data_IF_763930616621
#
_entry.id   IF_763930616621
#
_cell.length_a   1.000
_cell.length_b   1.000
_cell.length_c   1.000
_cell.angle_alpha   90.00
_cell.angle_beta   90.00
_cell.angle_gamma   90.00
#
_symmetry.space_group_name_H-M   'P 1'
#
loop_
_entity.id
_entity.type
_entity.pdbx_description
1 polymer ?
#
# COMPACT_ATOMS: atom_id res chain seq x y z
N UNK A 1 -0.38 1.19 -24.43
CA UNK A 1 -0.13 2.29 -22.63
C UNK A 1 -0.05 1.30 -21.81
N UNK A 2 1.41 1.13 -21.21
CA UNK A 2 1.76 0.76 -19.97
C UNK A 2 0.60 0.95 -18.93
N UNK A 3 0.16 0.18 -18.50
CA UNK A 3 -1.36 -0.10 -17.21
C UNK A 3 -0.44 -0.34 -15.70
N UNK A 4 -0.60 0.59 -15.43
CA UNK A 4 -0.24 1.04 -13.99
C UNK A 4 -1.31 0.63 -12.82
N UNK A 5 -1.17 -0.56 -12.27
CA UNK A 5 -2.13 -1.00 -10.86
C UNK A 5 -1.71 -0.84 -9.50
N UNK A 6 -2.06 -0.20 -8.76
CA UNK A 6 -2.43 -0.24 -7.48
C UNK A 6 -2.71 -1.62 -6.71
N UNK A 7 -2.34 -2.74 -6.04
CA UNK A 7 -2.89 -3.41 -5.26
C UNK A 7 -2.62 -3.37 -3.95
N UNK A 8 -3.80 -3.52 -3.18
CA UNK A 8 -3.71 -2.82 -1.46
C UNK A 8 -4.01 -4.48 -0.75
N UNK A 9 -3.15 -4.62 -0.26
CA UNK A 9 -3.06 -6.17 0.05
C UNK A 9 -3.98 -6.02 1.95
N UNK A 10 -4.80 -6.27 2.12
CA UNK A 10 -6.13 -6.24 3.36
C UNK A 10 -6.67 -7.70 3.87
N UNK A 11 -6.37 -7.81 4.72
CA UNK A 11 -6.54 -8.66 5.57
C UNK A 11 -7.32 -8.58 7.03
N UNK A 12 -8.72 -9.54 7.59
CA UNK A 12 -9.44 -8.93 8.54
C UNK A 12 -8.12 -9.66 9.34
N UNK A 13 -7.65 -10.48 9.35
CA UNK A 13 -6.82 -11.74 10.49
C UNK A 13 -5.50 -11.00 10.63
N UNK A 14 -5.60 -9.99 10.84
CA UNK A 14 -4.03 -9.45 11.95
C UNK A 14 -4.14 -9.97 13.53
N UNK A 15 -2.51 -10.49 13.44
CA UNK A 15 -2.93 -11.83 14.77
C UNK A 15 -2.76 -10.48 16.18
N UNK A 16 -1.80 -8.72 15.72
CA UNK A 16 -1.56 -7.99 16.75
C UNK A 16 -3.22 -7.19 16.76
N UNK A 17 -3.94 -7.10 15.83
CA UNK A 17 -5.15 -6.46 15.86
C UNK A 17 -6.05 -6.61 14.72
N UNK A 18 -6.86 -7.52 15.58
CA UNK A 18 -7.84 -8.31 14.46
C UNK A 18 -8.95 -7.15 14.21
N UNK A 19 -9.11 -7.02 12.75
CA UNK A 19 -9.95 -6.19 12.10
C UNK A 19 -10.24 -4.97 11.92
N UNK A 20 -8.28 -4.49 12.39
CA UNK A 20 -7.68 -3.80 11.67
C UNK A 20 -8.28 -2.71 10.31
N UNK A 21 -8.84 -3.46 9.29
CA UNK A 21 -9.47 -2.95 8.11
C UNK A 21 -10.51 -2.43 8.30
N UNK A 22 -11.32 -2.27 8.72
CA UNK A 22 -12.66 -1.91 9.67
C UNK A 22 -12.86 -1.18 10.55
N UNK A 23 -11.90 -1.30 11.50
CA UNK A 23 -11.83 -0.56 12.33
C UNK A 23 -11.63 1.44 11.77
N UNK A 24 -12.64 2.73 12.69
CA UNK A 24 -12.61 3.73 12.48
C UNK A 24 -11.78 4.76 13.15
N UNK A 25 -10.43 5.36 12.10
CA UNK A 25 -9.72 6.35 12.07
C UNK A 25 -10.49 7.92 11.83
N UNK A 26 -10.86 9.06 13.18
CA UNK A 26 -11.83 9.85 13.10
C UNK A 26 -13.15 9.73 12.22
N UNK A 27 -13.87 8.41 12.81
CA UNK A 27 -15.43 7.78 12.04
C UNK A 27 -15.15 7.05 10.80
N UNK A 28 -13.99 7.52 10.24
CA UNK A 28 -14.13 6.54 8.61
C UNK A 28 -12.95 5.25 8.94
N UNK A 29 -13.39 4.21 8.55
CA UNK A 29 -12.80 3.04 8.08
C UNK A 29 -10.57 3.27 7.37
N UNK A 30 -10.01 2.38 7.98
CA UNK A 30 -8.93 2.35 7.75
C UNK A 30 -8.58 1.94 6.00
N UNK A 31 -9.88 1.01 5.84
CA UNK A 31 -9.47 0.56 4.44
C UNK A 31 -9.92 2.16 3.36
N UNK A 32 -10.97 2.62 3.74
CA UNK A 32 -11.30 3.88 3.18
C UNK A 32 -10.65 5.07 3.25
N UNK A 33 -9.75 5.31 4.26
CA UNK A 33 -8.88 6.12 4.21
C UNK A 33 -7.43 5.85 3.40
N UNK A 34 -7.31 4.90 2.97
CA UNK A 34 -6.36 4.53 2.01
C UNK A 34 -6.69 4.46 0.70
N UNK A 35 -7.79 3.95 0.51
CA UNK A 35 -8.72 3.64 -1.33
C UNK A 35 -9.23 5.50 -1.32
N UNK A 36 -9.71 6.09 -0.94
CA UNK A 36 -9.87 7.55 -1.43
C UNK A 36 -8.54 8.44 -1.21
N UNK A 37 -7.56 8.01 -0.74
CA UNK A 37 -6.11 8.89 -1.40
C UNK A 37 -5.93 8.33 -2.14
N UNK A 38 -5.42 6.80 -2.68
CA UNK A 38 -5.22 6.52 -3.87
C UNK A 38 -5.69 7.00 -4.81
N UNK A 39 -7.44 6.95 -4.91
CA UNK A 39 -7.42 7.32 -5.72
C UNK A 39 -7.40 8.60 -6.56
N UNK A 40 -6.77 9.60 -5.41
CA UNK A 40 -6.78 10.86 -5.90
C UNK A 40 -4.85 11.03 -6.82
N UNK A 41 -4.49 9.64 -6.98
CA UNK A 41 -3.37 9.43 -7.84
C UNK A 41 -3.44 10.06 -9.60
N UNK A 42 -2.63 10.48 -9.77
CA UNK A 42 -3.03 11.24 -11.29
C UNK A 42 -2.45 10.12 -12.09
N UNK A 43 -1.46 9.12 -11.96
CA UNK A 43 -1.19 8.44 -12.13
C UNK A 43 -1.05 7.28 -12.44
N UNK A 44 -1.71 6.54 -11.46
CA UNK A 44 -2.68 5.10 -11.21
C UNK A 44 -3.57 5.18 -12.06
N UNK A 45 -3.73 3.97 -13.15
CA UNK A 45 -4.67 3.34 -14.19
C UNK A 45 -5.70 2.70 -13.72
N UNK A 46 -5.56 2.25 -12.24
CA UNK A 46 -6.78 2.07 -11.44
C UNK A 46 -6.36 1.21 -10.08
N UNK A 47 -6.81 0.88 -9.36
CA UNK A 47 -6.75 0.15 -7.96
C UNK A 47 -7.69 -1.27 -7.62
N UNK A 48 -7.25 -2.06 -6.93
CA UNK A 48 -7.67 -3.30 -6.55
C UNK A 48 -7.33 -3.53 -5.39
N UNK A 49 -8.47 -4.07 -4.47
CA UNK A 49 -8.05 -4.81 -3.16
C UNK A 49 -7.74 -6.21 -3.56
N UNK A 50 -6.67 -6.39 -2.68
CA UNK A 50 -6.40 -8.41 -2.56
C UNK A 50 -6.48 -8.75 -1.47
N UNK A 51 -7.84 -9.44 -1.18
CA UNK A 51 -8.07 -10.42 0.55
C UNK A 51 -8.19 -11.27 -0.09
N UNK A 52 -8.41 -11.94 1.50
CA UNK A 52 -8.67 -13.72 0.70
C UNK A 52 -9.89 -14.01 0.79
N UNK A 53 -9.86 -15.06 0.49
CA UNK A 53 -11.18 -15.81 0.09
C UNK A 53 -11.89 -16.85 1.31
N UNK A 54 -11.43 -16.31 2.04
CA UNK A 54 -12.07 -16.93 3.75
C UNK A 54 -13.42 -15.96 4.53
N UNK A 55 -14.21 -16.70 5.00
CA UNK A 55 -15.67 -15.76 5.68
C UNK A 55 -15.10 -14.68 6.50
N UNK A 56 -13.63 -14.81 7.23
CA UNK A 56 -13.27 -13.22 7.68
C UNK A 56 -13.08 -12.34 7.27
N UNK A 57 -12.92 -12.17 6.36
CA UNK A 57 -12.25 -11.21 5.07
C UNK A 57 -13.53 -10.82 3.96
N UNK A 58 -14.83 -11.43 4.30
CA UNK A 58 -16.11 -10.62 3.83
C UNK A 58 -16.22 -9.61 3.91
N UNK A 59 -15.93 -8.97 5.61
CA UNK A 59 -16.37 -7.86 5.43
C UNK A 59 -15.83 -6.44 4.62
N UNK A 60 -14.41 -6.77 3.88
CA UNK A 60 -13.70 -6.22 3.19
C UNK A 60 -14.11 -6.42 1.88
N UNK A 61 -14.15 -7.49 1.51
CA UNK A 61 -14.99 -7.70 0.03
C UNK A 61 -16.71 -7.04 -0.24
N UNK A 62 -17.05 -6.92 0.86
CA UNK A 62 -18.49 -6.29 0.90
C UNK A 62 -17.98 -4.95 0.79
N UNK A 63 -17.45 -4.27 1.66
CA UNK A 63 -16.93 -2.91 1.52
C UNK A 63 -16.51 -2.43 -0.15
N UNK A 64 -15.78 -3.25 -0.49
CA UNK A 64 -15.39 -3.08 -1.81
C UNK A 64 -16.51 -2.93 -2.80
N UNK A 65 -17.36 -3.94 -2.55
CA UNK A 65 -19.04 -3.95 -3.61
C UNK A 65 -19.60 -2.56 -3.36
N UNK A 66 -19.56 -2.26 -2.48
CA UNK A 66 -20.66 -1.62 -1.81
C UNK A 66 -20.07 -0.21 -2.80
N UNK A 67 -18.39 0.10 -2.29
CA UNK A 67 -17.73 1.23 -2.57
C UNK A 67 -17.25 1.48 -4.42
N UNK A 68 -17.77 0.34 -5.09
CA UNK A 68 -17.55 0.54 -6.43
C UNK A 68 -16.16 0.06 -6.76
N UNK A 69 -15.19 -0.28 -5.83
CA UNK A 69 -13.80 -0.56 -5.62
C UNK A 69 -13.65 -2.07 -6.29
N UNK A 70 -12.32 -2.20 -6.92
CA UNK A 70 -12.46 -3.47 -7.77
C UNK A 70 -12.02 -4.37 -6.63
N UNK A 71 -11.92 -6.15 -6.35
CA UNK A 71 -11.69 -6.47 -5.12
C UNK A 71 -10.94 -8.42 -5.95
N UNK A 72 -10.44 -8.30 -5.63
CA UNK A 72 -9.90 -10.05 -5.94
C UNK A 72 -9.72 -10.94 -4.27
N UNK A 73 -10.28 -12.04 -4.69
CA UNK A 73 -10.32 -12.52 -3.19
C UNK A 73 -9.52 -13.92 -3.86
N UNK A 74 -8.26 -14.36 -3.00
CA UNK A 74 -7.48 -15.43 -3.37
C UNK A 74 -6.83 -16.27 -1.63
N UNK A 75 -6.18 -16.76 -1.79
CA UNK A 75 -5.45 -17.56 -1.33
C UNK A 75 -5.70 -16.55 0.29
N UNK A 76 -5.53 -17.34 1.56
CA UNK A 76 -5.27 -16.57 2.85
C UNK A 76 -3.64 -16.82 3.32
N UNK A 77 -3.20 -18.02 2.62
CA UNK A 77 -1.61 -17.95 3.24
C UNK A 77 -0.40 -17.79 2.46
N UNK A 78 -1.14 -17.27 1.09
CA UNK A 78 -0.09 -17.43 0.07
C UNK A 78 -0.10 -15.87 -0.63
N UNK A 79 0.44 -14.32 -0.15
CA UNK A 79 0.32 -13.44 -0.31
C UNK A 79 0.36 -13.13 -1.93
N UNK A 80 1.59 -13.34 -2.23
CA UNK A 80 2.67 -13.43 -3.29
C UNK A 80 1.55 -14.17 -4.38
N UNK A 81 0.76 -15.08 -4.20
CA UNK A 81 -0.01 -15.50 -5.28
C UNK A 81 -1.32 -14.86 -5.50
N UNK A 82 -1.89 -13.85 -4.49
CA UNK A 82 -2.74 -13.12 -4.10
C UNK A 82 -2.93 -11.88 -4.73
N UNK A 83 -1.80 -11.26 -4.81
CA UNK A 83 -1.07 -10.02 -5.42
C UNK A 83 -1.14 -10.33 -6.48
N UNK A 84 -0.46 -11.44 -7.54
CA UNK A 84 -0.35 -11.88 -8.66
C UNK A 84 -2.16 -11.89 -9.11
N UNK A 85 -2.43 -12.43 -8.30
CA UNK A 85 -4.02 -13.02 -9.24
C UNK A 85 -4.87 -11.74 -8.97
N UNK A 86 -4.99 -10.69 -8.33
CA UNK A 86 -5.10 -9.63 -8.19
C UNK A 86 -4.39 -8.81 -9.27
N UNK A 87 -3.32 -8.56 -9.73
CA UNK A 87 -2.55 -7.56 -10.68
C UNK A 87 -3.04 -8.49 -12.13
N UNK A 88 -2.96 -9.53 -12.62
CA UNK A 88 -3.57 -10.60 -13.63
C UNK A 88 -5.25 -9.67 -13.83
N UNK A 89 -6.16 -10.00 -12.61
CA UNK A 89 -7.24 -9.63 -13.04
C UNK A 89 -7.50 -8.75 -13.62
N UNK A 90 -6.28 -7.67 -12.98
CA UNK A 90 -6.60 -5.75 -13.98
C UNK A 90 -5.85 -5.67 -15.13
N UNK A 91 -4.87 -6.63 -15.28
CA UNK A 91 -4.25 -6.97 -16.95
C UNK A 91 -3.19 -5.49 -16.33
N UNK A 92 -2.32 -5.58 -15.49
CA UNK A 92 -1.25 -4.56 -15.42
C UNK A 92 -0.12 -4.74 -16.11
N UNK A 93 0.37 -3.98 -16.53
CA UNK A 93 1.93 -4.10 -16.79
C UNK A 93 2.90 -3.70 -15.53
N UNK A 94 2.39 -2.80 -15.01
CA UNK A 94 3.55 -2.29 -13.78
C UNK A 94 2.43 -2.46 -12.22
N UNK A 95 3.63 -3.28 -11.05
CA UNK A 95 2.50 -2.72 -10.10
C UNK A 95 2.83 -1.70 -8.90
N UNK A 96 2.40 -1.44 -8.31
CA UNK A 96 2.25 -0.77 -7.20
C UNK A 96 1.90 -1.11 -6.07
N UNK A 97 2.62 -1.86 -5.01
CA UNK A 97 2.34 -2.76 -4.19
C UNK A 97 1.82 -2.05 -2.74
N UNK A 98 0.80 -1.75 -2.19
CA UNK A 98 0.33 -1.26 -0.90
C UNK A 98 0.03 -2.02 0.12
N UNK A 99 1.09 -2.00 1.47
CA UNK A 99 0.05 -2.57 2.89
C UNK A 99 -1.33 -1.53 3.01
N UNK A 100 -2.15 -2.44 3.55
CA UNK A 100 -3.97 -2.43 3.73
C UNK A 100 -3.72 -0.97 5.68
N UNK A 101 -2.69 -1.71 5.94
CA UNK A 101 -2.54 -0.83 7.25
C UNK A 101 -1.58 0.11 7.27
N UNK A 102 -1.54 0.93 6.55
CA UNK A 102 -1.24 2.10 5.74
C UNK A 102 -2.34 3.25 4.96
N UNK A 103 -3.17 4.12 6.60
CA UNK A 103 -3.95 4.49 5.87
C UNK A 103 -4.22 6.06 5.43
N UNK A 104 -2.82 6.74 5.57
CA UNK A 104 -2.47 8.10 5.60
C UNK A 104 -1.11 8.02 4.41
N UNK A 105 -1.08 7.31 3.66
CA UNK A 105 -0.25 7.51 2.27
C UNK A 105 -0.62 8.22 1.40
N UNK A 106 0.57 9.16 1.29
CA UNK A 106 -0.04 10.06 0.49
C UNK A 106 0.07 10.09 -1.45
N UNK A 107 -0.53 10.42 -2.24
CA UNK A 107 -0.69 9.50 -3.55
C UNK A 107 -0.03 10.37 -4.26
N UNK A 108 0.55 11.27 -4.05
CA UNK A 108 1.96 11.90 -4.37
C UNK A 108 2.86 11.25 -4.35
N UNK A 109 3.43 10.35 -3.36
CA UNK A 109 4.42 9.61 -3.49
C UNK A 109 4.63 8.54 -4.31
N UNK A 110 3.47 7.88 -4.52
CA UNK A 110 2.94 7.05 -5.41
C UNK A 110 3.04 7.73 -6.97
N UNK A 111 2.98 8.88 -7.39
CA UNK A 111 2.95 9.64 -8.62
C UNK A 111 4.20 9.74 -8.70
N UNK A 112 5.15 10.26 -7.59
CA UNK A 112 6.17 10.55 -8.33
C UNK A 112 7.35 9.56 -8.46
N UNK A 113 6.71 8.22 -7.58
CA UNK A 113 7.73 6.70 -7.68
C UNK A 113 7.34 6.53 -9.12
N UNK A 114 5.92 6.31 -9.77
CA UNK A 114 5.23 6.24 -11.35
C UNK A 114 6.32 6.93 -12.05
N UNK A 115 6.46 8.15 -11.88
CA UNK A 115 7.43 8.97 -13.03
C UNK A 115 8.91 8.59 -13.01
N UNK A 116 9.34 8.11 -11.96
CA UNK A 116 11.08 7.78 -11.94
C UNK A 116 10.95 6.12 -12.49
N UNK A 117 9.69 5.65 -12.22
CA UNK A 117 9.70 4.69 -12.72
C UNK A 117 9.81 4.72 -14.40
N UNK A 118 9.16 5.32 -15.45
CA UNK A 118 8.70 5.74 -16.52
C UNK A 118 9.68 6.42 -17.06
N UNK A 119 10.71 7.31 -16.22
CA UNK A 119 12.32 7.50 -16.89
C UNK A 119 13.59 7.29 -16.72
N UNK A 120 13.31 5.71 -16.11
CA UNK A 120 14.77 4.71 -15.91
C UNK A 120 14.44 3.56 -16.37
N UNK A 121 15.32 2.53 -16.41
CA UNK A 121 15.58 1.24 -16.89
C UNK A 121 15.75 0.52 -15.95
N UNK A 122 14.81 0.16 -14.68
CA UNK A 122 15.41 -0.09 -13.38
C UNK A 122 14.26 -1.69 -12.72
N UNK A 123 14.43 -2.24 -12.55
CA UNK A 123 13.55 -3.20 -11.90
C UNK A 123 12.92 -2.60 -10.35
N UNK A 124 13.08 -2.13 -9.94
CA UNK A 124 12.67 -1.53 -8.61
C UNK A 124 12.15 0.08 -8.77
N UNK A 125 11.36 0.70 -8.49
CA UNK A 125 11.48 1.87 -7.51
C UNK A 125 10.66 1.74 -6.02
N UNK A 126 11.70 2.36 -5.25
CA UNK A 126 11.28 2.17 -3.82
C UNK A 126 11.76 3.55 -3.08
N UNK A 127 10.81 3.44 -2.25
CA UNK A 127 11.05 4.83 -0.87
C UNK A 127 11.50 3.64 0.16
N UNK A 128 11.37 2.47 0.55
CA UNK A 128 11.51 1.48 1.65
C UNK A 128 12.83 1.36 2.33
N UNK A 129 13.88 1.69 0.91
CA UNK A 129 15.58 1.28 1.66
C UNK A 129 16.05 2.26 2.57
N UNK A 130 15.80 3.63 1.54
CA UNK A 130 16.39 5.03 2.14
C UNK A 130 15.99 5.35 3.78
N UNK A 131 14.63 4.84 4.12
CA UNK A 131 13.88 4.85 5.27
C UNK A 131 13.78 6.26 5.93
N UNK A 132 13.70 7.14 4.66
CA UNK A 132 13.61 9.21 5.22
C UNK A 132 12.51 9.51 5.44
N UNK A 133 11.04 8.99 4.71
CA UNK A 133 9.70 8.88 5.36
C UNK A 133 9.44 8.78 6.24
N UNK A 134 8.24 8.85 6.67
CA UNK A 134 7.46 8.14 7.85
C UNK A 134 6.91 6.85 7.51
N UNK A 135 7.05 5.70 8.51
CA UNK A 135 6.75 4.75 8.77
C UNK A 135 4.97 4.59 8.72
N UNK A 136 5.06 3.61 6.96
CA UNK A 136 3.51 3.79 6.57
C UNK A 136 3.37 4.59 5.14
N UNK A 137 4.60 5.17 4.70
CA UNK A 137 4.50 6.42 3.33
C UNK A 137 5.33 5.40 2.05
N UNK A 138 6.02 4.23 2.81
CA UNK A 138 6.71 3.23 1.68
C UNK A 138 6.21 2.99 0.33
N UNK A 139 6.91 3.49 -0.77
CA UNK A 139 6.31 2.82 -2.19
C UNK A 139 7.45 1.89 -2.58
N UNK A 140 6.80 0.73 -3.28
CA UNK A 140 7.45 -0.02 -4.11
C UNK A 140 6.51 -0.11 -5.43
N UNK A 141 7.55 0.04 -6.71
CA UNK A 141 7.24 -0.29 -8.29
C UNK A 141 8.01 -1.23 -8.81
N UNK A 142 7.37 -2.02 -9.38
CA UNK A 142 8.42 -3.27 -10.37
C UNK A 142 6.93 -3.67 -11.32
N UNK A 143 7.75 -4.76 -12.49
CA UNK A 143 6.92 -5.06 -13.24
C UNK A 143 6.11 -5.94 -12.86
N UNK A 144 4.78 -6.29 -13.66
CA UNK A 144 4.16 -7.46 -13.50
C UNK A 144 4.88 -8.98 -14.17
N UNK A 145 5.90 -8.82 -14.65
CA UNK A 145 6.59 -9.80 -15.38
C UNK A 145 7.98 -10.31 -14.01
N UNK A 146 8.36 -9.41 -13.38
CA UNK A 146 8.62 -9.18 -11.84
C UNK A 146 8.43 -10.14 -11.39
N UNK A 147 6.87 -10.24 -10.89
CA UNK A 147 6.20 -10.32 -9.96
C UNK A 147 5.65 -12.00 -10.01
N UNK A 148 5.39 -12.32 -11.37
CA UNK A 148 5.10 -13.88 -11.95
C UNK A 148 6.51 -14.23 -11.43
N UNK A 149 7.62 -14.29 -12.43
CA UNK A 149 8.69 -14.63 -12.29
C UNK A 149 9.20 -14.75 -10.49
N UNK A 150 8.87 -14.14 -9.35
CA UNK A 150 8.71 -14.48 -7.73
C UNK A 150 7.59 -15.65 -7.80
N UNK A 151 6.93 -15.43 -7.91
CA UNK A 151 5.81 -16.50 -8.00
C UNK A 151 6.43 -17.83 -8.53
N UNK A 152 7.34 -17.66 -9.41
CA UNK A 152 7.48 -19.05 -10.23
C UNK A 152 8.51 -19.42 -9.27
N UNK A 153 9.54 -18.71 -8.87
CA UNK A 153 10.68 -19.39 -8.32
C UNK A 153 11.04 -19.15 -7.03
N UNK A 154 10.14 -18.44 -5.96
CA UNK A 154 10.45 -18.16 -4.54
C UNK A 154 9.22 -18.41 -3.71
N UNK A 155 9.64 -19.63 -3.07
CA UNK A 155 8.82 -21.02 -2.11
C UNK A 155 9.15 -20.29 -0.54
N UNK A 156 9.89 -19.35 -0.45
CA UNK A 156 10.15 -18.77 0.80
C UNK A 156 9.17 -18.49 1.80
N UNK A 157 8.62 -18.42 2.84
CA UNK A 157 7.43 -18.06 3.65
C UNK A 157 7.54 -16.55 3.74
N UNK A 158 8.88 -15.52 3.96
CA UNK A 158 8.93 -14.52 3.31
C UNK A 158 8.72 -13.91 2.29
N UNK A 159 9.18 -14.78 0.97
CA UNK A 159 8.98 -14.06 -0.16
C UNK A 159 7.43 -14.10 -0.64
N UNK A 160 6.86 -15.27 -0.45
CA UNK A 160 4.96 -15.42 -0.03
C UNK A 160 4.27 -14.49 0.58
N UNK A 161 4.74 -14.26 1.96
CA UNK A 161 4.37 -12.95 2.47
C UNK A 161 4.59 -11.42 2.24
N UNK A 162 6.12 -11.19 1.35
CA UNK A 162 6.28 -10.02 0.91
C UNK A 162 6.65 -10.31 -0.53
N UNK A 163 5.62 -9.42 -1.55
CA UNK A 163 6.06 -9.82 -2.72
C UNK A 163 7.60 -9.07 -3.15
N UNK A 164 7.58 -7.86 -2.63
CA UNK A 164 9.02 -7.46 -2.85
C UNK A 164 10.12 -7.47 -2.58
N UNK A 165 9.90 -8.92 -1.49
CA UNK A 165 11.02 -9.27 -1.25
C UNK A 165 12.10 -9.93 -1.48
N UNK A 166 12.00 -10.63 -2.54
CA UNK A 166 13.12 -11.06 -3.80
C UNK A 166 13.60 -10.09 -4.39
N UNK A 167 13.74 -8.89 -4.47
CA UNK A 167 13.97 -8.10 -4.82
C UNK A 167 15.33 -7.06 -4.52
N UNK A 168 15.11 -7.62 -3.00
CA UNK A 168 16.32 -6.98 -2.10
C UNK A 168 16.84 -7.99 -1.58
N UNK A 169 16.96 -9.25 -2.13
CA UNK A 169 18.07 -10.78 -1.64
C UNK A 169 19.06 -10.77 -2.39
N UNK A 170 18.87 -10.23 -3.44
CA UNK A 170 20.07 -10.37 -4.73
C UNK A 170 20.15 -8.74 -5.37
N UNK A 171 21.69 -8.57 -5.21
CA UNK A 171 22.41 -7.42 -6.03
C UNK A 171 22.35 -7.43 -7.69
N UNK A 172 21.56 -8.68 -8.38
CA UNK A 172 21.54 -8.56 -9.93
C UNK A 172 20.58 -7.53 -9.82
N UNK A 173 19.43 -7.50 -9.13
CA UNK A 173 18.05 -6.12 -9.70
C UNK A 173 18.56 -4.84 -9.43
N UNK A 174 18.36 -4.02 -10.39
CA UNK A 174 18.42 -2.59 -10.65
C UNK A 174 17.41 -1.64 -9.89
N UNK A 175 17.84 -1.13 -8.75
CA UNK A 175 17.09 -0.85 -7.23
C UNK A 175 17.09 0.82 -7.67
N UNK A 176 16.30 1.38 -8.05
CA UNK A 176 16.25 2.77 -8.04
C UNK A 176 15.54 3.59 -6.19
N UNK A 177 16.25 4.20 -5.42
CA UNK A 177 15.82 4.91 -4.40
C UNK A 177 15.29 5.75 -4.81
N UNK A 178 13.75 6.49 -4.48
CA UNK A 178 13.45 7.49 -4.85
C UNK A 178 13.86 8.85 -3.54
N UNK A 179 14.09 9.71 -3.74
CA UNK A 179 14.52 10.64 -3.32
C UNK A 179 13.64 11.83 -2.87
N UNK A 180 13.21 11.79 -2.07
CA UNK A 180 11.55 12.41 -1.62
C UNK A 180 12.09 14.21 -1.00
N UNK A 181 11.31 14.84 -0.77
CA UNK A 181 11.50 16.26 -0.47
C UNK A 181 11.62 16.43 1.36
N UNK A 182 12.79 17.01 1.67
CA UNK A 182 13.24 17.09 2.85
C UNK A 182 12.28 17.37 4.04
N UNK A 183 10.70 17.88 3.60
CA UNK A 183 10.34 18.52 4.47
C UNK A 183 9.32 17.57 4.90
N UNK A 184 9.24 16.05 4.04
CA UNK A 184 8.52 15.28 4.09
C UNK A 184 9.28 13.93 5.24
N UNK A 185 10.66 13.74 5.40
CA UNK A 185 11.75 13.77 5.69
C UNK A 185 11.15 13.49 7.44
N UNK A 186 10.85 12.29 8.29
CA UNK A 186 9.88 12.07 8.98
C UNK A 186 10.27 10.88 9.52
N UNK A 187 11.71 10.41 9.24
CA UNK A 187 11.48 8.51 9.76
C UNK A 187 11.38 8.34 11.39
N UNK A 188 11.36 8.87 12.42
CA UNK A 188 10.77 8.81 13.82
C UNK A 188 9.45 8.72 13.89
N UNK A 189 8.79 9.56 12.71
CA UNK A 189 7.06 9.40 12.65
C UNK A 189 6.60 7.87 12.29
N UNK A 190 5.96 7.50 12.45
CA UNK A 190 5.00 6.23 12.31
C UNK A 190 3.73 6.33 12.43
N UNK A 191 3.06 5.69 11.00
CA UNK A 191 1.96 5.92 10.52
C UNK A 191 1.16 4.85 10.01
N UNK A 192 1.88 3.45 10.80
CA UNK A 192 1.24 2.17 10.38
C UNK A 192 0.50 1.79 11.54
N UNK A 193 -0.87 1.43 11.13
CA UNK A 193 -1.72 0.70 12.13
C UNK A 193 -1.28 -0.83 12.59
N UNK A 194 -0.77 -1.52 13.48
CA UNK A 194 -0.44 -2.48 13.51
C UNK A 194 -1.05 -3.10 15.20
N UNK A 195 -0.82 -2.23 15.76
CA UNK A 195 -0.78 -2.26 17.36
C UNK A 195 -2.43 -1.20 18.20
N UNK A 196 -2.97 -1.72 19.47
CA UNK A 196 -4.00 -0.67 19.87
C UNK A 196 -3.58 0.67 20.12
N UNK A 197 -2.24 0.96 20.64
CA UNK A 197 -1.22 1.99 20.61
C UNK A 197 -1.43 2.55 19.12
N UNK A 198 -1.38 2.24 18.30
CA UNK A 198 -0.91 3.04 16.85
C UNK A 198 -2.80 3.24 16.55
N UNK A 199 -3.92 2.45 17.02
CA UNK A 199 -5.18 2.60 16.58
C UNK A 199 -5.72 4.14 17.23
N UNK A 200 -5.29 4.29 18.55
CA UNK A 200 -5.44 5.68 19.60
C UNK A 200 -4.54 6.59 18.76
N UNK A 201 -3.46 6.39 18.67
CA UNK A 201 -2.79 7.59 18.04
C UNK A 201 -2.90 8.24 16.42
N UNK A 202 -3.25 7.46 15.58
CA UNK A 202 -4.11 7.31 14.18
C UNK A 202 -5.23 8.10 13.99
N UNK A 203 -5.50 7.80 15.49
CA UNK A 203 -7.14 8.36 15.85
C UNK A 203 -7.47 9.42 15.93
N UNK A 204 -6.54 9.54 16.90
CA UNK A 204 -6.61 11.21 17.53
C UNK A 204 -5.75 11.81 16.40
N UNK A 205 -5.07 11.64 15.29
CA UNK A 205 -4.17 12.48 14.31
C UNK A 205 -5.09 12.30 13.51
N UNK A 206 -5.94 11.17 13.07
CA UNK A 206 -7.05 11.73 12.09
C UNK A 206 -7.95 12.87 12.13
N UNK A 207 -8.33 12.51 13.61
CA UNK A 207 -9.31 13.68 14.17
C UNK A 207 -9.00 14.98 14.31
N UNK A 208 -7.80 15.51 14.27
CA UNK A 208 -7.20 16.40 14.86
C UNK A 208 -6.97 16.80 13.21
N UNK A 209 -6.73 16.62 12.02
CA UNK A 209 -6.20 17.22 10.73
C UNK A 209 -7.90 17.36 9.58
N UNK A 210 -8.78 16.66 10.29
CA UNK A 210 -10.05 16.30 9.92
C UNK A 210 -10.68 17.69 10.38
N UNK A 211 -10.80 18.19 11.71
CA UNK A 211 -10.79 19.27 12.43
C UNK A 211 -10.36 20.60 11.46
N UNK A 212 -8.80 20.68 10.76
CA UNK A 212 -8.16 22.03 10.93
C UNK A 212 -7.91 21.47 8.87
N UNK A 213 -8.23 20.69 8.22
CA UNK A 213 -7.96 20.79 6.63
C UNK A 213 -8.88 19.59 6.34
N UNK A 214 -10.06 19.19 7.26
CA UNK A 214 -11.24 18.06 6.78
C UNK A 214 -10.16 16.92 6.23
N UNK A 215 -11.50 16.30 5.73
CA UNK A 215 -11.14 14.26 5.89
C UNK A 215 -10.31 14.03 4.96
N UNK A 216 -9.88 14.90 3.48
CA UNK A 216 -9.14 14.30 2.83
C UNK A 216 -7.62 15.20 2.63
N UNK A 217 -7.10 15.80 3.99
CA UNK A 217 -5.83 16.13 4.14
C UNK A 217 -4.82 14.90 3.67
N UNK A 218 -3.67 16.02 3.53
CA UNK A 218 -2.32 15.34 3.12
C UNK A 218 -1.32 14.89 4.12
N UNK A 219 -0.44 14.93 3.56
CA UNK A 219 1.33 14.21 3.89
C UNK A 219 1.51 15.58 4.65
N UNK A 220 1.60 17.07 4.09
CA UNK A 220 1.90 18.04 4.42
C UNK A 220 0.99 18.46 5.67
N UNK A 221 -0.45 18.35 5.60
CA UNK A 221 -1.30 18.41 6.71
C UNK A 221 -1.07 18.12 7.88
N UNK A 222 -0.77 16.89 7.57
CA UNK A 222 -0.42 15.63 8.71
C UNK A 222 0.86 16.00 9.59
N UNK A 223 2.24 16.17 9.03
CA UNK A 223 3.14 17.30 9.41
C UNK A 223 2.99 18.02 10.13
N UNK A 224 2.27 19.02 9.37
CA UNK A 224 1.92 20.32 10.42
C UNK A 224 0.90 20.51 11.32
N UNK A 225 0.60 19.01 11.94
CA UNK A 225 -0.37 19.14 13.60
C UNK A 225 0.66 18.69 14.58
N UNK A 226 1.95 18.63 14.11
CA UNK A 226 2.97 17.93 15.11
C UNK A 226 3.84 19.10 15.18
#
# INVERSE_FOLDING_TARGET
>A
MTRVIASIEARMGSSRLPGKMMMLLGGIPVLEHLVTRMMKSERLDGLIIATSDQFGDDPIANWANRHGVQCYRGSGKDGMARGLGAQENMRSDVVVELCGDTPFRDPRIVDDAIEEWNRRDVDLVTTARLRTLPDGQDVEIFSLKALKYFAEKHHEPEAREHVSWPLYQSDTWRIHDLVVPEHWQRSALRLVLDTPSDAQFLGHLAAACDVKYGPTFNLDNLLAVF
#
